data_IF_650402346149
#
_entry.id   IF_650402346149
#
_cell.length_a   1.000
_cell.length_b   1.000
_cell.length_c   1.000
_cell.angle_alpha   90.00
_cell.angle_beta   90.00
_cell.angle_gamma   90.00
#
_symmetry.space_group_name_H-M   'P 1'
#
loop_
_entity.id
_entity.type
_entity.pdbx_description
1 polymer ?
#
# COMPACT_ATOMS: atom_id res chain seq x y z
N UNK A 1 -13.77 -5.20 -7.59
CA UNK A 1 -14.23 -5.32 -5.95
C UNK A 1 -12.99 -5.41 -5.19
N UNK A 2 -12.54 -5.04 -4.97
CA UNK A 2 -11.15 -5.22 -4.30
C UNK A 2 -11.39 -5.60 -2.63
N UNK A 3 -11.29 -6.81 -2.49
CA UNK A 3 -11.28 -7.67 -0.98
C UNK A 3 -10.50 -8.01 -0.43
N UNK A 4 -10.02 -7.04 0.23
CA UNK A 4 -8.28 -6.97 1.71
C UNK A 4 -8.99 -7.35 2.81
N UNK A 5 -8.97 -7.77 3.59
CA UNK A 5 -9.35 -8.05 4.79
C UNK A 5 -8.77 -6.76 5.71
N UNK A 6 -7.29 -6.38 4.90
CA UNK A 6 -6.99 -5.16 5.87
C UNK A 6 -7.60 -3.45 5.48
N UNK A 7 -8.12 -3.95 4.22
CA UNK A 7 -8.93 -2.65 4.13
C UNK A 7 -10.47 -2.91 5.13
N UNK A 8 -11.08 -1.70 5.41
CA UNK A 8 -12.25 -1.70 6.18
C UNK A 8 -12.71 -0.19 5.85
N UNK A 9 -14.02 -0.67 6.39
CA UNK A 9 -14.47 0.96 5.95
C UNK A 9 -14.66 1.13 4.65
N UNK A 10 -13.97 2.67 4.32
CA UNK A 10 -14.26 3.09 3.02
C UNK A 10 -13.01 3.15 2.80
N UNK A 11 -12.01 2.49 2.85
CA UNK A 11 -11.01 1.95 2.49
C UNK A 11 -10.90 1.62 1.28
N UNK A 12 -11.13 0.54 0.63
CA UNK A 12 -11.39 -0.01 -0.94
C UNK A 12 -11.88 1.03 -1.74
N UNK A 13 -13.22 1.99 -1.45
CA UNK A 13 -13.36 2.93 -2.51
C UNK A 13 -12.60 4.15 -2.28
N UNK A 14 -11.84 4.40 -1.03
CA UNK A 14 -10.61 5.24 -1.25
C UNK A 14 -9.26 4.98 -2.24
N UNK A 15 -8.87 3.79 -2.06
CA UNK A 15 -8.11 3.34 -3.14
C UNK A 15 -8.66 3.14 -4.48
N UNK A 16 -9.96 2.78 -5.21
CA UNK A 16 -10.02 2.71 -6.41
C UNK A 16 -10.36 4.31 -6.92
N UNK A 17 -10.83 4.90 -6.11
CA UNK A 17 -10.61 6.71 -6.71
C UNK A 17 -9.39 6.75 -6.71
N UNK A 18 -8.79 6.65 -5.89
CA UNK A 18 -6.99 7.38 -5.96
C UNK A 18 -6.58 6.30 -7.50
N UNK A 19 -6.50 5.45 -7.29
CA UNK A 19 -6.03 4.70 -8.95
C UNK A 19 -6.70 5.11 -9.82
N UNK A 20 -8.10 5.27 -9.89
CA UNK A 20 -8.87 6.00 -11.58
C UNK A 20 -8.39 7.24 -11.31
N UNK A 21 -7.89 8.05 -10.35
CA UNK A 21 -7.66 9.85 -10.64
C UNK A 21 -5.91 9.60 -11.33
N UNK A 22 -5.29 8.54 -10.40
CA UNK A 22 -3.58 8.69 -10.93
C UNK A 22 -2.96 7.44 -11.52
N UNK A 23 -3.68 6.31 -11.35
CA UNK A 23 -3.39 5.36 -11.88
C UNK A 23 -3.25 5.41 -13.20
N UNK A 24 -3.27 6.39 -13.92
CA UNK A 24 -3.45 6.10 -15.44
C UNK A 24 -1.69 6.11 -15.87
N UNK A 25 -0.55 6.41 -14.50
CA UNK A 25 0.63 6.65 -14.23
C UNK A 25 1.14 5.19 -13.97
N UNK A 26 2.04 5.25 -14.64
CA UNK A 26 2.80 3.23 -14.53
C UNK A 26 4.04 3.21 -13.28
N UNK A 27 4.11 4.62 -12.84
CA UNK A 27 5.10 4.88 -11.64
C UNK A 27 3.60 5.22 -10.62
N UNK A 28 2.50 5.32 -10.48
CA UNK A 28 1.88 5.59 -9.56
C UNK A 28 1.42 4.20 -8.44
N UNK A 29 1.06 4.14 -7.40
CA UNK A 29 1.00 3.38 -6.16
C UNK A 29 -0.11 3.91 -5.48
N UNK A 30 -0.62 3.35 -4.61
CA UNK A 30 -1.23 3.27 -3.11
C UNK A 30 -0.84 2.28 -2.76
N UNK A 31 -0.48 2.74 -1.15
CA UNK A 31 -0.16 1.77 -0.11
C UNK A 31 -0.59 1.48 0.93
N UNK A 32 -0.69 0.44 1.58
CA UNK A 32 -1.29 0.56 2.65
C UNK A 32 -0.44 0.18 3.81
N UNK A 33 -0.66 0.93 5.14
CA UNK A 33 0.82 1.02 5.90
C UNK A 33 0.24 0.43 7.51
N UNK A 34 1.22 -0.41 8.54
CA UNK A 34 0.26 -1.00 9.58
C UNK A 34 0.75 0.53 10.46
N UNK A 35 -0.14 0.55 11.70
CA UNK A 35 -0.37 1.58 12.73
C UNK A 35 0.90 2.25 12.38
N UNK A 36 2.04 1.36 13.71
CA UNK A 36 3.29 1.45 13.92
C UNK A 36 4.04 1.93 12.71
N UNK A 37 4.20 2.11 11.94
CA UNK A 37 4.97 2.56 10.43
C UNK A 37 3.78 3.74 10.25
N UNK A 38 2.74 3.90 10.76
CA UNK A 38 2.44 5.49 10.19
C UNK A 38 2.93 6.18 11.26
N UNK A 39 3.39 5.56 12.30
CA UNK A 39 3.70 6.80 13.72
C UNK A 39 4.87 6.94 13.52
N UNK A 40 6.12 5.98 12.89
CA UNK A 40 7.38 6.30 12.65
C UNK A 40 7.26 7.27 11.19
N UNK A 41 6.31 7.42 10.27
CA UNK A 41 6.81 7.81 9.20
C UNK A 41 5.97 9.24 9.31
N UNK A 42 6.46 10.49 8.58
CA UNK A 42 6.30 11.02 8.92
C UNK A 42 5.07 11.55 7.04
N UNK A 43 3.74 10.94 6.90
CA UNK A 43 3.44 10.47 5.76
C UNK A 43 2.12 11.36 5.90
N UNK A 44 1.24 11.95 4.70
CA UNK A 44 0.44 12.26 4.52
C UNK A 44 -0.50 10.91 3.97
N UNK A 45 -1.79 10.70 4.85
CA UNK A 45 -2.44 10.05 4.90
C UNK A 45 -4.07 10.48 3.49
N UNK A 46 -4.45 9.09 3.22
CA UNK A 46 -5.46 9.80 1.89
C UNK A 46 -6.42 9.78 2.53
N UNK A 47 -7.64 11.08 2.53
CA UNK A 47 -8.68 11.20 2.61
C UNK A 47 -9.52 10.89 4.37
N UNK A 48 -9.74 9.70 4.64
CA UNK A 48 -10.16 9.85 6.09
C UNK A 48 -9.44 8.46 6.43
N UNK A 49 -8.46 7.66 5.53
CA UNK A 49 -7.82 6.43 5.95
C UNK A 49 -6.78 6.68 7.03
N UNK A 50 -7.00 6.13 8.05
CA UNK A 50 -5.65 5.81 8.96
C UNK A 50 -4.54 5.70 8.66
N UNK A 51 -4.38 4.87 7.17
CA UNK A 51 -3.21 3.53 6.89
C UNK A 51 -3.22 3.68 4.97
N UNK A 52 -3.92 4.43 4.69
CA UNK A 52 -3.43 4.74 3.18
C UNK A 52 -2.67 6.22 3.00
N UNK A 53 -1.70 6.08 2.56
CA UNK A 53 -0.87 6.88 1.10
C UNK A 53 -0.53 6.50 -0.45
N UNK A 54 -0.25 7.29 -0.48
CA UNK A 54 -0.52 7.06 -2.19
C UNK A 54 0.92 8.45 -2.80
N UNK A 55 1.61 7.73 -4.06
CA UNK A 55 2.40 8.88 -4.64
C UNK A 55 2.95 8.53 -6.19
N UNK A 56 3.92 8.49 -6.64
CA UNK A 56 4.37 8.53 -7.37
C UNK A 56 5.47 7.59 -6.74
N UNK A 57 6.34 6.83 -7.48
CA UNK A 57 7.17 5.47 -7.34
C UNK A 57 8.54 6.34 -8.27
N UNK A 58 9.73 6.94 -6.83
CA UNK A 58 10.26 7.97 -7.41
C UNK A 58 12.29 6.41 -7.50
N UNK A 59 11.93 5.68 -6.35
CA UNK A 59 12.89 4.14 -6.95
C UNK A 59 12.19 3.34 -6.48
N UNK A 60 12.43 2.12 -7.08
CA UNK A 60 12.13 0.76 -6.04
C UNK A 60 13.70 -0.15 -6.36
N UNK A 61 13.64 -0.45 -5.05
CA UNK A 61 14.78 -1.77 -4.47
C UNK A 61 13.79 -2.96 -4.37
N UNK A 62 14.97 -3.65 -4.44
CA UNK A 62 14.43 -5.45 -4.01
C UNK A 62 13.50 -5.56 -2.43
N UNK A 63 13.84 -4.60 -1.91
CA UNK A 63 13.21 -4.86 -0.51
C UNK A 63 12.47 -3.40 -0.06
N UNK A 64 12.34 -2.46 -0.79
CA UNK A 64 11.75 -1.40 -0.80
C UNK A 64 10.96 -0.29 -1.87
N UNK A 65 9.97 0.48 -1.91
CA UNK A 65 9.93 1.94 -2.53
C UNK A 65 10.23 2.92 -1.80
N UNK A 66 10.34 3.78 -2.59
CA UNK A 66 10.91 5.07 -2.45
C UNK A 66 9.45 5.93 -3.01
N UNK A 67 9.00 6.39 -2.26
CA UNK A 67 7.64 7.06 -2.90
C UNK A 67 7.58 8.86 -2.23
N UNK A 68 7.01 9.21 -3.66
CA UNK A 68 6.68 11.03 -3.60
C UNK A 68 5.36 11.03 -3.25
N UNK A 69 4.84 11.24 -2.04
CA UNK A 69 4.48 11.30 -1.52
C UNK A 69 3.83 13.07 -1.39
N UNK A 70 2.84 13.71 -1.52
CA UNK A 70 2.50 15.37 -1.29
C UNK A 70 4.27 15.89 -1.21
N UNK A 71 5.09 15.48 -2.26
CA UNK A 71 6.44 16.53 -1.97
C UNK A 71 7.23 16.48 -1.06
N UNK A 72 7.04 15.09 -0.36
CA UNK A 72 7.84 14.27 0.59
C UNK A 72 8.25 13.51 0.17
N UNK A 73 9.53 12.38 0.40
CA UNK A 73 10.44 11.22 0.12
C UNK A 73 10.09 10.30 1.27
N UNK A 74 9.21 9.15 1.10
CA UNK A 74 9.25 8.24 2.09
C UNK A 74 9.86 6.29 1.78
N UNK A 75 10.97 5.89 2.67
CA UNK A 75 11.05 4.90 1.71
C UNK A 75 9.89 4.14 2.57
N UNK A 76 9.45 3.08 1.90
CA UNK A 76 8.36 1.93 2.06
C UNK A 76 8.71 0.42 1.98
N UNK A 77 8.97 0.09 3.08
CA UNK A 77 9.23 -1.56 3.20
C UNK A 77 8.33 -2.50 2.73
N UNK A 78 8.78 -3.09 1.64
CA UNK A 78 7.77 -4.37 0.77
C UNK A 78 7.46 -5.36 1.64
N UNK A 79 8.35 -5.60 2.79
CA UNK A 79 7.78 -6.71 3.71
C UNK A 79 6.87 -6.90 4.49
N UNK A 80 6.19 -5.23 4.59
CA UNK A 80 5.18 -4.86 5.88
C UNK A 80 3.89 -4.26 5.67
N UNK A 81 3.99 -3.72 4.01
CA UNK A 81 3.08 -2.66 3.57
C UNK A 81 2.09 -3.64 2.61
N UNK A 82 1.12 -2.96 1.73
CA UNK A 82 0.38 -3.84 1.02
C UNK A 82 0.24 -2.23 -0.35
N UNK A 83 0.43 -2.86 -1.64
CA UNK A 83 0.58 -2.05 -2.32
C UNK A 83 -0.49 -2.53 -3.50
N UNK A 84 -1.32 -1.17 -4.10
CA UNK A 84 -1.87 -1.66 -5.01
C UNK A 84 -1.50 -0.48 -6.15
N UNK A 85 -1.50 -1.09 -7.43
CA UNK A 85 -1.20 0.06 -8.36
C UNK A 85 -2.43 -0.64 -9.79
N UNK A 86 -1.99 0.04 -10.89
CA UNK A 86 -3.02 -0.03 -12.19
C UNK A 86 -2.16 -1.18 -13.18
N UNK A 87 -2.30 -2.20 -12.91
CA UNK A 87 -1.47 -2.81 -14.02
C UNK A 87 -1.74 -2.58 -15.55
N UNK A 88 -1.17 -2.29 -16.57
CA UNK A 88 -1.22 -2.45 -17.95
C UNK A 88 -2.11 -3.09 -18.40
N UNK A 89 -2.75 -3.36 -17.80
CA UNK A 89 -3.54 -4.34 -18.65
C UNK A 89 -4.95 -4.64 -17.71
N UNK A 90 -5.77 -4.08 -16.93
CA UNK A 90 -7.04 -3.84 -16.51
C UNK A 90 -7.42 -4.86 -15.57
N UNK A 91 -6.27 -5.63 -14.88
CA UNK A 91 -6.59 -6.01 -13.58
C UNK A 91 -5.42 -5.44 -12.51
N UNK A 92 -6.13 -4.92 -11.50
CA UNK A 92 -5.19 -5.08 -10.55
C UNK A 92 -5.09 -6.19 -9.49
N UNK A 93 -3.72 -6.16 -9.34
CA UNK A 93 -2.76 -7.04 -8.74
C UNK A 93 -2.66 -7.02 -7.05
N UNK A 94 -3.65 -7.44 -6.88
CA UNK A 94 -3.40 -7.47 -5.20
C UNK A 94 -2.38 -8.54 -5.24
N UNK A 95 -1.27 -8.14 -4.49
CA UNK A 95 -0.29 -9.45 -4.12
C UNK A 95 -1.27 -10.03 -2.67
N UNK A 96 -0.99 -11.25 -3.29
CA UNK A 96 -1.76 -12.19 -2.32
C UNK A 96 -0.58 -13.12 -1.28
N UNK A 97 -0.24 -12.09 -0.03
CA UNK A 97 0.19 -12.52 0.71
C UNK A 97 -0.02 -13.18 1.52
N UNK A 98 -0.40 -14.91 1.19
CA UNK A 98 -0.60 -16.00 1.99
C UNK A 98 -0.59 -15.92 3.55
N UNK A 99 -1.78 -16.01 4.31
CA UNK A 99 -2.19 -15.90 5.76
C UNK A 99 -1.14 -16.88 6.38
N UNK A 100 0.00 -18.01 5.74
CA UNK A 100 0.75 -18.59 6.61
C UNK A 100 2.03 -18.72 6.63
N UNK A 101 2.38 -17.58 7.61
CA UNK A 101 3.33 -18.34 8.80
C UNK A 101 3.60 -17.46 10.30
N UNK A 102 2.16 -17.79 11.09
CA UNK A 102 2.09 -17.84 12.02
C UNK A 102 1.58 -18.91 12.64
N UNK A 103 2.48 -20.26 12.56
CA UNK A 103 1.54 -21.19 13.45
C UNK A 103 3.26 -21.71 14.03
N UNK A 104 3.48 -21.14 15.31
CA UNK A 104 3.80 -22.02 16.68
C UNK A 104 4.86 -22.55 16.07
N UNK A 105 5.85 -21.72 16.87
CA UNK A 105 6.87 -22.96 18.10
C UNK A 105 6.24 -23.09 19.65
N UNK A 106 6.13 -24.36 19.57
CA UNK A 106 5.92 -24.76 21.37
C UNK A 106 5.48 -25.88 21.13
N UNK A 107 6.00 -27.23 21.91
CA UNK A 107 6.10 -27.55 22.61
C UNK A 107 7.61 -28.72 22.86
N UNK A 108 8.34 -28.94 24.02
CA UNK A 108 8.96 -29.98 24.10
C UNK A 108 8.47 -31.30 24.25
#
# INVERSE_FOLDING_TARGET
MISDRKLSGDDPDTVARELQANGGDDDYLVAWLPDWLVDEKDVELLGRSDNLVSGRVDHETEKAYLLLADGDEVWLPKSVIRVYRVSGGGDLEIPQHGLTDFTNGGSR
#
